data_IF_332513787790
#
_entry.id   IF_332513787790
#
_cell.length_a   1.000
_cell.length_b   1.000
_cell.length_c   1.000
_cell.angle_alpha   90.00
_cell.angle_beta   90.00
_cell.angle_gamma   90.00
#
_symmetry.space_group_name_H-M   'P 1'
#
loop_
_entity.id
_entity.type
_entity.pdbx_description
1 polymer ?
#
# COMPACT_ATOMS: atom_id res chain seq x y z
N UNK A 1 16.24 -0.82 -9.17
CA UNK A 1 16.35 0.43 -10.50
C UNK A 1 15.66 1.55 -10.50
N UNK A 2 15.28 3.00 -10.80
CA UNK A 2 14.66 3.66 -10.94
C UNK A 2 15.24 4.74 -11.96
N UNK A 3 14.35 5.43 -12.62
CA UNK A 3 14.34 6.35 -13.88
C UNK A 3 14.17 5.34 -14.82
N UNK A 4 13.35 4.11 -14.95
CA UNK A 4 12.75 3.66 -16.33
C UNK A 4 11.19 3.58 -15.75
N UNK A 5 10.68 3.67 -16.44
CA UNK A 5 8.58 3.13 -16.20
C UNK A 5 8.33 2.78 -17.59
N UNK A 6 6.98 2.33 -17.83
CA UNK A 6 6.19 1.79 -19.30
C UNK A 6 5.54 2.10 -19.50
N UNK A 7 4.79 2.18 -20.54
CA UNK A 7 2.97 2.92 -20.85
C UNK A 7 2.51 1.73 -21.12
N UNK A 8 1.62 1.10 -21.18
CA UNK A 8 0.68 -0.09 -21.73
C UNK A 8 -0.45 1.06 -22.73
N UNK A 9 -0.41 0.80 -24.38
CA UNK A 9 -1.37 1.86 -25.00
C UNK A 9 -1.82 0.64 -25.55
N UNK A 10 -3.53 0.65 -25.31
CA UNK A 10 -4.48 0.04 -25.76
C UNK A 10 -4.07 0.11 -27.53
N UNK A 11 -4.07 -1.09 -28.38
CA UNK A 11 -4.56 -0.58 -29.96
C UNK A 11 -5.33 0.20 -30.12
N UNK A 12 -5.05 1.30 -31.66
CA UNK A 12 -5.98 2.15 -31.69
C UNK A 12 -6.25 3.29 -31.02
N UNK A 13 -5.29 3.68 -29.60
CA UNK A 13 -5.35 4.60 -28.93
C UNK A 13 -4.18 5.79 -29.34
N UNK A 14 -4.57 7.01 -29.45
CA UNK A 14 -3.72 7.50 -29.87
C UNK A 14 -2.58 7.98 -28.50
N UNK A 15 -1.25 8.07 -28.82
CA UNK A 15 -0.93 9.13 -27.63
C UNK A 15 0.50 10.28 -28.58
N UNK A 16 0.31 11.49 -28.21
CA UNK A 16 1.33 12.01 -28.25
C UNK A 16 2.39 12.70 -28.06
N UNK A 17 3.73 12.59 -28.57
CA UNK A 17 4.81 12.45 -27.98
C UNK A 17 4.95 13.21 -27.12
N UNK A 18 5.36 13.74 -25.78
CA UNK A 18 6.20 14.45 -24.77
C UNK A 18 7.27 15.25 -25.89
N UNK A 19 8.58 14.34 -25.93
CA UNK A 19 9.38 14.24 -26.38
C UNK A 19 9.78 13.89 -27.81
N UNK A 20 9.82 14.95 -28.63
CA UNK A 20 9.97 14.42 -30.27
C UNK A 20 11.04 14.93 -30.66
N UNK A 21 11.35 13.72 -31.57
CA UNK A 21 13.01 13.59 -32.35
C UNK A 21 13.36 12.69 -33.01
N UNK A 22 14.16 11.96 -32.68
CA UNK A 22 14.99 10.85 -33.44
C UNK A 22 14.42 9.24 -33.42
N UNK A 23 12.51 9.47 -33.38
CA UNK A 23 12.05 7.82 -33.59
C UNK A 23 11.87 7.10 -32.98
N UNK A 24 12.81 6.84 -31.88
CA UNK A 24 13.17 5.99 -30.55
C UNK A 24 11.48 5.42 -30.10
N UNK A 25 11.22 4.70 -29.76
CA UNK A 25 10.25 3.68 -29.30
C UNK A 25 8.80 4.18 -30.10
N UNK A 26 8.99 4.16 -31.35
CA UNK A 26 7.87 4.27 -32.10
C UNK A 26 7.31 5.76 -32.29
N UNK A 27 8.26 6.79 -32.39
CA UNK A 27 7.50 8.01 -32.28
C UNK A 27 7.17 8.70 -31.24
N UNK A 28 7.11 7.44 -30.05
CA UNK A 28 6.54 7.85 -28.53
C UNK A 28 7.03 8.79 -27.88
N UNK A 29 8.85 8.53 -27.22
CA UNK A 29 9.45 8.80 -26.92
C UNK A 29 10.89 8.93 -27.38
N UNK A 30 11.03 10.32 -27.76
CA UNK A 30 12.77 10.13 -28.25
C UNK A 30 13.59 10.44 -27.16
N UNK A 31 14.68 10.01 -27.35
CA UNK A 31 16.26 9.71 -26.81
C UNK A 31 16.64 8.42 -26.65
N UNK A 32 18.27 8.49 -26.38
CA UNK A 32 18.96 7.14 -26.18
C UNK A 32 18.24 6.82 -25.46
N UNK A 33 18.12 5.41 -25.39
CA UNK A 33 17.07 4.01 -24.50
C UNK A 33 18.03 3.74 -23.13
N UNK A 34 18.01 3.61 -21.66
CA UNK A 34 18.12 3.13 -20.74
C UNK A 34 17.93 1.85 -20.94
N UNK A 35 18.80 1.07 -21.69
CA UNK A 35 19.04 -0.38 -22.00
C UNK A 35 18.82 -1.27 -21.18
N UNK A 36 20.17 -1.14 -19.76
CA UNK A 36 20.20 -1.31 -18.71
C UNK A 36 19.36 -1.74 -17.79
N UNK A 37 18.36 -0.22 -17.26
CA UNK A 37 17.37 0.28 -16.58
C UNK A 37 15.85 -0.35 -17.23
N UNK A 38 15.99 -0.50 -18.44
CA UNK A 38 14.92 -1.56 -19.38
C UNK A 38 15.00 -2.68 -18.80
N UNK A 39 16.26 -3.52 -18.99
CA UNK A 39 16.47 -4.86 -18.99
C UNK A 39 16.27 -5.27 -17.46
N UNK A 40 16.53 -4.24 -16.37
CA UNK A 40 16.28 -4.56 -15.01
C UNK A 40 14.91 -4.47 -14.69
N UNK A 41 14.42 -3.79 -15.41
CA UNK A 41 12.64 -3.37 -14.91
C UNK A 41 11.76 -5.28 -15.59
N UNK A 42 12.21 -5.17 -16.80
CA UNK A 42 11.93 -6.71 -17.24
C UNK A 42 12.22 -7.87 -16.40
N UNK A 43 12.92 -8.22 -15.85
CA UNK A 43 13.68 -8.95 -14.88
C UNK A 43 12.75 -8.55 -13.95
N UNK A 44 12.81 -7.52 -12.95
CA UNK A 44 12.33 -7.31 -12.00
C UNK A 44 10.42 -7.78 -12.43
N UNK A 45 9.82 -7.53 -13.31
CA UNK A 45 8.75 -7.91 -13.89
C UNK A 45 8.29 -9.77 -14.00
N UNK A 46 9.43 -9.92 -14.54
CA UNK A 46 9.56 -11.66 -15.10
C UNK A 46 9.63 -12.52 -13.29
N UNK A 47 10.38 -11.89 -12.67
CA UNK A 47 10.58 -12.61 -10.85
C UNK A 47 8.88 -12.19 -10.29
N UNK A 48 8.40 -10.88 -10.43
CA UNK A 48 7.41 -10.98 -9.29
C UNK A 48 6.04 -11.91 -10.37
N UNK A 49 5.59 -11.24 -11.88
CA UNK A 49 5.09 -12.79 -12.37
C UNK A 49 5.47 -14.24 -12.10
N UNK A 50 6.80 -14.66 -11.89
CA UNK A 50 7.07 -16.22 -11.69
C UNK A 50 6.13 -16.46 -10.24
N UNK A 51 6.95 -15.36 -9.29
CA UNK A 51 5.99 -16.03 -7.86
C UNK A 51 4.29 -15.46 -7.99
N UNK A 52 3.64 -14.83 -8.31
CA UNK A 52 2.89 -14.86 -8.15
C UNK A 52 1.23 -15.44 -8.11
N UNK A 53 1.17 -17.12 -8.58
CA UNK A 53 0.54 -17.70 -8.16
C UNK A 53 0.96 -18.42 -6.92
N UNK A 54 1.63 -18.43 -6.20
CA UNK A 54 1.88 -18.98 -5.04
C UNK A 54 2.07 -17.57 -4.40
N UNK A 55 2.89 -16.47 -4.07
CA UNK A 55 2.42 -15.12 -3.23
C UNK A 55 1.67 -14.85 -2.92
N UNK A 56 0.32 -14.47 -4.24
CA UNK A 56 -1.35 -13.75 -3.70
C UNK A 56 -1.86 -14.82 -2.89
N UNK A 57 -1.78 -16.19 -2.82
CA UNK A 57 -2.56 -17.09 -2.24
C UNK A 57 -2.01 -16.75 -0.42
N UNK A 58 -0.64 -16.66 -0.54
CA UNK A 58 -0.39 -16.70 1.15
C UNK A 58 -0.77 -15.51 1.76
N UNK A 59 -0.67 -14.20 1.15
CA UNK A 59 -0.65 -12.61 1.27
C UNK A 59 -2.29 -12.21 1.44
N UNK A 60 -3.19 -12.95 0.67
CA UNK A 60 -4.85 -13.23 0.99
C UNK A 60 -4.91 -13.38 2.34
N UNK A 61 -4.44 -14.62 2.40
CA UNK A 61 -4.56 -15.72 4.03
C UNK A 61 -4.26 -14.72 4.93
N UNK A 62 -2.76 -13.99 4.73
CA UNK A 62 -2.58 -13.09 6.39
C UNK A 62 -2.99 -11.91 6.18
N UNK A 63 -3.66 -11.31 5.24
CA UNK A 63 -4.45 -10.20 5.19
C UNK A 63 -5.90 -10.34 6.02
N UNK A 64 -6.33 -12.10 5.40
CA UNK A 64 -8.20 -12.22 6.05
C UNK A 64 -7.40 -12.25 7.49
N UNK A 65 -6.53 -13.11 7.80
CA UNK A 65 -6.80 -13.27 9.26
C UNK A 65 -6.24 -11.94 10.11
N UNK A 66 -5.15 -10.95 9.53
CA UNK A 66 -5.56 -9.52 10.33
C UNK A 66 -7.05 -8.54 10.03
N UNK A 67 -8.13 -8.50 9.16
CA UNK A 67 -8.85 -8.62 9.16
C UNK A 67 -9.82 -9.05 9.80
N UNK A 68 -9.62 -10.27 10.15
CA UNK A 68 -11.07 -11.06 10.56
C UNK A 68 -10.72 -10.46 12.68
N UNK A 69 -9.23 -10.22 13.02
CA UNK A 69 -8.90 -9.86 14.03
C UNK A 69 -9.69 -8.08 14.38
N UNK A 70 -9.07 -7.34 13.57
CA UNK A 70 -9.27 -5.88 13.50
C UNK A 70 -10.76 -5.79 13.38
N UNK A 71 -11.71 -6.70 12.57
CA UNK A 71 -13.45 -6.55 12.71
C UNK A 71 -14.24 -6.96 13.68
N UNK A 72 -13.30 -7.73 14.80
CA UNK A 72 -14.08 -7.85 16.61
C UNK A 72 -14.37 -7.01 17.11
N UNK A 73 -13.47 -5.74 16.58
CA UNK A 73 -13.08 -4.19 17.27
C UNK A 73 -14.01 -2.95 17.45
N UNK A 74 -15.30 -2.56 17.71
CA UNK A 74 -16.04 -1.81 17.34
C UNK A 74 -15.26 -0.25 17.33
N UNK A 75 -13.86 0.34 17.55
CA UNK A 75 -13.59 1.55 17.79
C UNK A 75 -12.46 1.50 16.05
N UNK A 76 -12.57 -0.14 15.27
CA UNK A 76 -11.68 0.08 14.58
C UNK A 76 -12.52 0.49 13.64
N UNK A 77 -11.88 1.33 12.47
CA UNK A 77 -12.37 1.75 11.03
C UNK A 77 -11.78 0.50 10.31
N UNK A 78 -12.50 -0.02 9.36
CA UNK A 78 -11.50 -0.66 8.10
C UNK A 78 -11.75 0.05 6.89
N UNK A 79 -10.92 0.76 6.21
CA UNK A 79 -10.83 1.27 4.91
C UNK A 79 -11.05 0.16 3.61
N UNK A 80 -10.44 -0.82 3.90
CA UNK A 80 -10.02 -1.76 2.54
C UNK A 80 -10.97 -2.81 2.90
N UNK A 81 -11.77 -3.46 1.70
CA UNK A 81 -12.49 -4.45 2.33
C UNK A 81 -11.95 -5.53 2.00
N UNK A 82 -12.56 -7.15 2.37
CA UNK A 82 -12.29 -8.16 1.67
C UNK A 82 -12.51 -8.33 -0.07
N UNK A 83 -12.69 -7.41 -0.96
CA UNK A 83 -13.29 -7.39 -1.88
C UNK A 83 -12.51 -8.07 -3.01
N UNK A 84 -12.63 -8.36 -3.65
CA UNK A 84 -11.54 -8.83 -4.97
C UNK A 84 -11.26 -7.68 -5.78
N UNK A 85 -11.88 -6.82 -5.79
CA UNK A 85 -11.30 -5.87 -6.95
C UNK A 85 -10.15 -4.54 -5.95
N UNK A 86 -9.65 -5.46 -4.72
CA UNK A 86 -8.84 -4.80 -4.17
C UNK A 86 -7.36 -4.93 -4.04
N UNK A 87 -6.74 -4.33 -3.96
CA UNK A 87 -5.52 -4.94 -3.49
C UNK A 87 -5.09 -5.70 -2.55
N UNK A 88 -4.80 -7.10 -2.93
CA UNK A 88 -4.76 -8.51 -1.88
C UNK A 88 -3.90 -8.38 -1.00
N UNK A 89 -2.78 -7.11 -0.86
CA UNK A 89 -1.64 -6.96 -0.02
C UNK A 89 -1.58 -5.91 0.82
N UNK A 90 -2.71 -4.82 0.38
CA UNK A 90 -2.78 -3.83 0.90
C UNK A 90 -4.34 -3.96 2.11
N UNK A 91 -3.99 -4.00 3.46
CA UNK A 91 -5.04 -3.22 4.74
C UNK A 91 -4.90 -2.01 5.02
N UNK A 92 -6.20 -1.14 5.03
CA UNK A 92 -5.81 0.16 5.13
C UNK A 92 -6.81 0.14 6.98
N UNK A 93 -6.96 0.57 7.75
CA UNK A 93 -7.62 0.43 9.39
C UNK A 93 -7.45 1.99 9.86
N UNK A 94 -8.11 2.01 10.58
CA UNK A 94 -7.67 3.32 11.79
C UNK A 94 -8.68 3.28 13.17
N UNK A 95 -7.95 3.31 14.28
CA UNK A 95 -8.33 3.54 15.65
C UNK A 95 -9.53 4.61 15.91
N UNK A 96 -10.57 4.98 15.55
CA UNK A 96 -11.36 5.52 16.26
C UNK A 96 -11.21 6.91 17.06
N UNK A 97 -10.57 8.07 16.59
CA UNK A 97 -10.48 9.04 17.55
C UNK A 97 -8.98 9.16 18.56
N UNK A 98 -8.39 8.22 17.45
CA UNK A 98 -6.56 8.17 17.54
C UNK A 98 -6.24 9.03 16.24
N UNK A 99 -4.93 9.70 15.88
CA UNK A 99 -4.66 9.57 14.91
C UNK A 99 -4.03 8.82 14.08
N UNK A 100 -3.70 8.68 12.77
CA UNK A 100 -2.39 7.56 12.29
C UNK A 100 -1.57 8.07 12.74
N UNK A 101 -0.47 8.48 12.90
CA UNK A 101 0.76 8.83 13.59
C UNK A 101 0.70 8.54 14.61
N UNK A 102 -0.01 8.60 15.85
CA UNK A 102 0.11 8.22 17.09
C UNK A 102 0.40 6.28 17.06
N UNK A 103 -0.67 5.66 16.04
CA UNK A 103 -0.96 4.54 15.94
C UNK A 103 0.62 3.62 15.23
N UNK A 104 1.30 4.29 14.33
CA UNK A 104 2.75 4.26 13.77
C UNK A 104 3.95 4.16 14.71
N UNK A 105 3.58 5.22 15.62
CA UNK A 105 4.87 5.36 16.64
C UNK A 105 4.47 4.25 17.46
N UNK A 106 3.70 3.56 17.83
CA UNK A 106 3.35 3.02 19.04
C UNK A 106 3.49 1.24 18.58
N UNK A 107 3.31 0.87 17.22
CA UNK A 107 3.92 -0.08 16.55
C UNK A 107 5.86 0.10 16.18
N UNK A 108 5.81 0.93 15.75
CA UNK A 108 7.44 1.58 15.72
C UNK A 108 8.03 1.20 17.27
N UNK A 109 7.67 1.29 18.42
CA UNK A 109 8.31 0.42 19.48
C UNK A 109 8.09 -0.65 19.78
N UNK A 110 7.84 -1.73 18.96
CA UNK A 110 7.67 -3.09 18.86
C UNK A 110 8.65 -3.86 17.66
N UNK A 111 9.62 -2.49 16.71
CA UNK A 111 9.61 -2.94 15.46
C UNK A 111 9.20 -3.44 14.21
N UNK A 112 7.45 -3.22 14.09
CA UNK A 112 6.55 -2.90 13.30
C UNK A 112 6.53 -2.10 12.40
N UNK A 113 6.64 -2.30 11.29
CA UNK A 113 6.33 -1.16 10.40
C UNK A 113 5.12 -0.90 9.77
N UNK A 114 4.70 0.15 9.84
CA UNK A 114 2.95 0.39 9.13
C UNK A 114 3.64 1.86 8.65
N UNK A 115 2.30 2.44 8.07
CA UNK A 115 2.59 3.59 7.17
C UNK A 115 1.19 4.48 7.85
N UNK A 116 1.48 5.59 7.72
CA UNK A 116 0.20 6.56 7.73
C UNK A 116 -0.02 6.59 6.25
N UNK A 117 -1.55 6.68 5.78
CA UNK A 117 -2.05 6.76 4.18
C UNK A 117 -1.72 8.10 3.60
N UNK A 118 -1.19 8.95 4.24
CA UNK A 118 -0.62 10.24 4.06
C UNK A 118 0.96 10.26 3.69
N UNK A 119 1.92 9.20 4.42
CA UNK A 119 3.35 9.25 4.27
C UNK A 119 3.83 10.09 3.28
N UNK A 120 3.64 10.44 2.71
CA UNK A 120 4.29 11.74 1.43
C UNK A 120 3.84 13.16 1.59
N UNK A 121 2.94 12.98 2.30
CA UNK A 121 1.66 14.45 2.37
C UNK A 121 1.25 14.89 4.07
N UNK A 122 1.79 14.16 4.84
CA UNK A 122 2.22 13.99 6.33
C UNK A 122 2.37 15.16 6.59
N UNK A 123 4.07 15.55 5.74
CA UNK A 123 4.72 17.15 6.80
C UNK A 123 3.78 18.36 6.32
N UNK A 124 2.70 18.20 5.92
CA UNK A 124 1.51 19.18 5.08
C UNK A 124 0.41 18.64 6.12
N UNK A 125 0.11 18.19 6.91
CA UNK A 125 -0.85 17.88 8.04
C UNK A 125 -2.33 17.60 7.12
N UNK A 126 -1.94 17.13 5.67
CA UNK A 126 -3.21 17.06 4.66
C UNK A 126 -3.63 15.58 4.97
N UNK A 127 -5.17 15.22 5.39
CA UNK A 127 -5.63 13.68 4.99
C UNK A 127 -5.55 13.57 4.04
N UNK A 128 -5.43 11.39 3.86
CA UNK A 128 -5.17 10.80 2.81
C UNK A 128 -5.97 10.99 1.54
N UNK A 129 -5.97 11.87 0.78
CA UNK A 129 -6.42 12.54 -0.36
C UNK A 129 -7.24 10.88 -0.86
N UNK A 130 -7.01 9.84 -0.84
CA UNK A 130 -7.78 8.64 -1.52
C UNK A 130 -8.89 8.00 -1.09
N UNK A 131 -8.66 8.53 0.70
CA UNK A 131 -9.50 8.47 1.33
C UNK A 131 -10.60 8.93 1.26
N UNK A 132 -10.68 10.77 1.46
CA UNK A 132 -11.16 11.51 0.88
C UNK A 132 -11.93 11.99 -0.22
N UNK A 133 -11.03 11.38 -1.49
CA UNK A 133 -11.63 11.06 -3.07
C UNK A 133 -12.56 9.46 -2.80
N UNK A 134 -12.75 8.45 -1.88
CA UNK A 134 -13.74 7.89 -1.35
C UNK A 134 -14.94 7.78 -0.43
N UNK A 135 -15.37 9.58 -0.20
CA UNK A 135 -16.39 9.88 0.40
C UNK A 135 -15.84 9.88 2.03
N UNK A 136 -14.63 9.36 2.55
CA UNK A 136 -14.88 8.91 3.94
C UNK A 136 -14.43 10.35 4.68
N UNK A 137 -15.26 10.80 5.77
CA UNK A 137 -15.01 11.95 6.58
C UNK A 137 -13.74 12.28 6.95
N UNK A 138 -13.15 13.50 6.66
CA UNK A 138 -11.56 14.15 6.98
C UNK A 138 -11.42 13.81 8.28
N UNK A 139 -11.89 13.77 9.70
CA UNK A 139 -12.16 13.53 10.93
C UNK A 139 -11.04 11.61 10.58
N UNK A 140 -11.90 10.83 10.08
CA UNK A 140 -11.48 9.67 10.38
C UNK A 140 -10.70 9.18 9.27
N UNK A 141 -10.33 9.44 8.21
CA UNK A 141 -9.35 9.42 7.36
C UNK A 141 -7.89 9.67 7.87
N UNK A 142 -7.86 10.97 9.18
CA UNK A 142 -6.76 11.63 9.27
C UNK A 142 -6.57 10.31 10.89
N UNK A 143 -6.96 9.28 11.32
CA UNK A 143 -6.99 7.75 11.81
C UNK A 143 -6.51 6.74 11.25
N UNK A 144 -5.87 7.01 9.99
CA UNK A 144 -5.97 5.76 8.76
C UNK A 144 -4.46 5.62 8.95
N UNK A 145 -4.05 3.89 9.01
CA UNK A 145 -2.74 3.45 8.69
C UNK A 145 -2.99 2.34 8.00
N UNK A 146 -1.76 2.20 7.17
CA UNK A 146 -1.72 1.39 6.40
C UNK A 146 -1.05 -0.21 6.29
N UNK A 147 -1.32 -1.01 5.89
CA UNK A 147 -0.55 -2.06 6.06
C UNK A 147 -0.50 -2.68 4.69
N UNK A 148 1.17 -2.97 4.57
CA UNK A 148 1.46 -3.75 3.12
C UNK A 148 2.39 -4.80 3.57
N UNK A 149 1.71 -5.88 2.76
CA UNK A 149 2.24 -7.14 2.74
C UNK A 149 2.65 -7.67 2.00
N UNK A 150 4.15 -8.65 1.82
CA UNK A 150 4.84 -8.89 0.92
C UNK A 150 5.19 -10.41 0.76
N UNK A 151 5.49 -11.29 -0.32
CA UNK A 151 6.00 -12.71 0.15
C UNK A 151 6.90 -12.97 0.96
N UNK A 152 7.75 -12.35 1.45
CA UNK A 152 8.74 -12.05 2.46
C UNK A 152 7.70 -12.41 3.60
N UNK A 153 6.87 -11.81 3.94
CA UNK A 153 6.01 -11.54 5.03
C UNK A 153 5.89 -13.04 5.36
N UNK A 154 5.70 -13.88 6.91
CA UNK A 154 5.42 -15.01 6.98
C UNK A 154 3.95 -14.96 8.51
N UNK A 155 3.59 -16.25 8.61
CA UNK A 155 2.74 -16.31 9.95
C UNK A 155 3.29 -16.06 10.95
N UNK A 156 4.48 -16.22 11.49
CA UNK A 156 4.93 -15.64 12.71
C UNK A 156 4.99 -14.07 13.30
N UNK A 157 5.29 -13.45 11.73
CA UNK A 157 5.05 -12.05 11.72
C UNK A 157 3.40 -10.85 11.61
N UNK A 158 2.50 -12.26 11.28
CA UNK A 158 1.15 -12.03 11.35
C UNK A 158 0.70 -12.30 13.13
N UNK A 159 0.96 -13.48 13.44
CA UNK A 159 1.26 -13.30 15.24
C UNK A 159 1.68 -12.36 16.20
N UNK A 160 2.94 -11.86 15.87
CA UNK A 160 3.57 -11.03 16.79
C UNK A 160 2.75 -9.47 16.29
N UNK A 161 2.51 -8.92 15.05
CA UNK A 161 1.35 -8.09 14.82
C UNK A 161 0.33 -8.20 15.81
N UNK A 162 -0.23 -8.97 16.00
CA UNK A 162 -2.05 -9.20 16.01
C UNK A 162 -1.81 -9.27 17.64
N UNK A 163 -0.67 -9.37 18.43
CA UNK A 163 -0.41 -9.90 20.06
C UNK A 163 -0.12 -8.51 20.13
N UNK A 164 0.70 -7.03 19.37
CA UNK A 164 1.33 -6.03 19.54
C UNK A 164 0.11 -4.94 19.17
N UNK A 165 -0.61 -5.09 18.38
CA UNK A 165 -1.87 -4.89 17.91
C UNK A 165 -3.02 -4.60 19.16
N UNK A 166 -3.15 -5.90 19.77
CA UNK A 166 -4.48 -5.75 21.16
C UNK A 166 -3.29 -5.01 22.29
N UNK A 167 -2.34 -4.78 22.18
CA UNK A 167 -1.69 -3.79 23.40
C UNK A 167 -1.47 -2.24 22.95
N UNK A 168 -1.11 -2.08 22.16
CA UNK A 168 -1.48 -0.74 21.16
C UNK A 168 -3.25 -0.04 20.91
N UNK A 169 -4.25 -1.01 21.17
CA UNK A 169 -5.30 -0.70 20.99
C UNK A 169 -5.82 -0.70 22.50
N UNK A 170 -5.73 -1.66 23.46
CA UNK A 170 -5.86 -1.00 25.07
C UNK A 170 -5.20 -0.09 25.57
N UNK A 171 -4.20 0.38 24.93
CA UNK A 171 -3.45 1.58 25.60
C UNK A 171 -4.01 2.39 25.13
N UNK A 172 -5.00 2.67 23.65
CA UNK A 172 -5.29 3.89 23.27
C UNK A 172 -6.53 4.08 24.03
N UNK A 173 -7.49 2.84 24.10
CA UNK A 173 -8.48 2.78 25.22
C UNK A 173 -8.38 3.49 26.46
N UNK A 174 -7.47 3.40 26.91
CA UNK A 174 -7.00 3.83 28.30
C UNK A 174 -6.70 5.43 27.89
N UNK A 175 -6.40 5.99 27.28
CA UNK A 175 -6.15 7.08 27.10
C UNK A 175 -7.52 8.39 26.25
N UNK A 176 -8.44 7.73 26.13
CA UNK A 176 -10.01 7.87 25.98
C UNK A 176 -10.66 8.69 27.24
#
# INVERSE_FOLDING_TARGET
VRGVGFIYKKEGKKLNPLLAGGGQEGDLRSTTENVAGIAATAKALRLVTDKEAYALPKIATMKEIIYDELAKHKDILIFSGKDDTLAPNILTFGIKGVRGEVVVHAFEEHEIYISTTSACSSKAGKPAGTLIAMGVPTKLAQSAVRISLDDDNDMGQVEQFLTIFKQVYEKTQKVR
#
